data_IF_888977225572
#
_entry.id   IF_888977225572
#
_cell.length_a   1.000
_cell.length_b   1.000
_cell.length_c   1.000
_cell.angle_alpha   90.00
_cell.angle_beta   90.00
_cell.angle_gamma   90.00
#
_symmetry.space_group_name_H-M   'P 1'
#
loop_
_entity.id
_entity.type
_entity.pdbx_description
1 polymer ?
#
# COMPACT_ATOMS: atom_id res chain seq x y z
N UNK A 1 21.35 20.34 9.95
CA UNK A 1 20.68 21.34 10.89
C UNK A 1 19.08 20.34 10.86
N UNK A 2 18.84 19.58 12.19
CA UNK A 2 17.87 19.42 11.73
C UNK A 2 16.60 20.02 12.16
N UNK A 3 15.57 20.87 11.09
CA UNK A 3 14.70 21.52 11.53
C UNK A 3 13.32 21.22 12.30
N UNK A 4 13.09 22.16 13.49
CA UNK A 4 12.22 21.59 14.24
C UNK A 4 10.72 21.22 13.59
N UNK A 5 10.36 19.99 13.87
CA UNK A 5 8.91 20.04 13.33
C UNK A 5 7.92 21.08 13.30
N UNK A 6 6.93 21.36 12.21
CA UNK A 6 6.38 22.48 11.84
C UNK A 6 4.89 21.69 12.52
N UNK A 7 3.96 22.48 12.61
CA UNK A 7 2.63 21.65 12.81
C UNK A 7 2.01 21.04 11.50
N UNK A 8 2.52 21.64 10.36
CA UNK A 8 2.14 21.02 9.37
C UNK A 8 2.72 19.77 8.80
N UNK A 9 3.97 19.23 9.33
CA UNK A 9 5.13 18.25 9.49
C UNK A 9 4.23 17.36 10.24
N UNK A 10 3.56 17.08 11.80
CA UNK A 10 2.91 16.98 12.46
C UNK A 10 1.47 17.19 11.94
N UNK A 11 0.61 17.28 11.33
CA UNK A 11 -0.25 17.44 10.57
C UNK A 11 -0.32 15.91 9.43
N UNK A 12 1.03 16.32 8.86
CA UNK A 12 1.12 15.22 7.81
C UNK A 12 1.74 14.28 8.09
N UNK A 13 2.26 13.51 9.50
CA UNK A 13 2.80 12.47 10.10
C UNK A 13 1.43 11.84 10.67
N UNK A 14 0.26 12.43 11.26
CA UNK A 14 -1.38 12.14 11.51
C UNK A 14 -1.91 11.55 10.47
N UNK A 15 -1.99 12.20 9.34
CA UNK A 15 -2.08 11.35 7.87
C UNK A 15 -1.87 10.08 7.34
N UNK A 16 -0.37 10.29 7.75
CA UNK A 16 0.41 8.86 7.29
C UNK A 16 0.05 7.55 8.09
N UNK A 17 -0.36 7.99 9.69
CA UNK A 17 -0.87 7.00 10.38
C UNK A 17 -1.94 6.17 10.02
N UNK A 18 -3.11 7.60 9.53
CA UNK A 18 -4.25 7.09 9.60
C UNK A 18 -4.25 5.83 8.18
N UNK A 19 -3.55 6.37 7.42
CA UNK A 19 -3.38 5.49 5.96
C UNK A 19 -2.75 4.61 5.99
N UNK A 20 -1.84 4.32 7.24
CA UNK A 20 -1.38 3.18 7.27
C UNK A 20 -2.22 2.01 8.31
N UNK A 21 -3.56 2.57 9.44
CA UNK A 21 -4.20 1.78 9.41
C UNK A 21 -5.50 1.15 8.43
N UNK A 22 -5.58 2.38 7.72
CA UNK A 22 -6.67 1.77 6.42
C UNK A 22 -5.86 0.80 5.93
N UNK A 23 -4.50 0.87 5.62
CA UNK A 23 -4.12 -0.10 4.57
C UNK A 23 -4.13 -1.35 5.13
N UNK A 24 -4.13 -1.51 6.53
CA UNK A 24 -3.93 -2.67 7.53
C UNK A 24 -5.22 -3.07 7.35
N UNK A 25 -6.46 -2.41 7.28
CA UNK A 25 -8.01 -3.16 7.26
C UNK A 25 -7.85 -3.54 5.52
N UNK A 26 -7.57 -2.58 4.59
CA UNK A 26 -7.62 -3.13 3.10
C UNK A 26 -6.84 -4.48 2.62
N UNK A 27 -5.59 -4.52 3.40
CA UNK A 27 -4.23 -5.83 3.52
C UNK A 27 -5.49 -6.99 4.15
N UNK A 28 -5.98 -6.72 5.10
CA UNK A 28 -6.63 -7.85 5.60
C UNK A 28 -7.73 -8.52 4.62
N UNK A 29 -8.50 -7.59 4.51
CA UNK A 29 -9.80 -8.03 3.18
C UNK A 29 -8.28 -8.64 1.84
N UNK A 30 -7.46 -7.83 1.32
CA UNK A 30 -7.00 -8.44 0.05
C UNK A 30 -6.69 -9.81 0.41
N UNK A 31 -5.94 -10.17 1.59
CA UNK A 31 -5.26 -11.61 1.95
C UNK A 31 -6.37 -12.81 2.08
N UNK A 32 -7.35 -11.85 2.35
CA UNK A 32 -8.43 -13.20 2.54
C UNK A 32 -9.26 -13.31 1.33
N UNK A 33 -9.32 -12.56 0.28
CA UNK A 33 -9.84 -12.55 -1.00
C UNK A 33 -8.77 -13.56 -1.74
N UNK A 34 -7.58 -13.24 -1.48
CA UNK A 34 -6.55 -13.77 -2.52
C UNK A 34 -6.59 -15.69 -1.71
N UNK A 35 -6.57 -15.97 -0.93
CA UNK A 35 -6.58 -17.25 0.04
C UNK A 35 -7.84 -17.67 -0.81
N UNK A 36 -9.09 -17.10 -0.59
CA UNK A 36 -10.46 -17.43 -1.23
C UNK A 36 -10.25 -18.03 -2.98
N UNK A 37 -9.61 -17.16 -3.23
CA UNK A 37 -9.34 -17.14 -4.83
C UNK A 37 -8.47 -18.62 -4.74
N UNK A 38 -7.38 -18.30 -3.93
CA UNK A 38 -6.20 -19.42 -4.32
C UNK A 38 -7.04 -20.56 -3.94
N UNK A 39 -7.76 -21.00 -3.27
CA UNK A 39 -8.48 -22.23 -2.74
C UNK A 39 -9.69 -22.82 -3.83
N UNK A 40 -10.17 -21.60 -4.82
CA UNK A 40 -10.81 -21.78 -5.67
C UNK A 40 -10.39 -22.47 -6.93
N UNK A 41 -9.08 -22.11 -7.23
CA UNK A 41 -8.10 -22.39 -8.28
C UNK A 41 -7.84 -23.88 -7.74
N UNK A 42 -7.80 -24.05 -7.09
CA UNK A 42 -7.15 -25.44 -6.42
C UNK A 42 -7.75 -26.33 -6.59
N UNK A 43 -9.16 -25.91 -6.58
CA UNK A 43 -10.61 -27.08 -6.81
C UNK A 43 -10.75 -27.38 -7.94
N UNK A 44 -10.68 -26.25 -8.82
CA UNK A 44 -10.72 -26.58 -10.05
C UNK A 44 -9.53 -27.13 -11.17
N UNK A 45 -8.08 -26.78 -10.71
CA UNK A 45 -6.70 -27.57 -10.59
C UNK A 45 -6.89 -29.08 -10.19
N UNK A 46 -7.37 -29.20 -9.71
CA UNK A 46 -7.49 -30.88 -9.37
C UNK A 46 -8.64 -31.76 -10.42
N UNK A 47 -10.26 -31.02 -10.16
CA UNK A 47 -10.98 -31.54 -10.93
C UNK A 47 -10.70 -31.50 -12.79
N UNK A 48 -9.30 -30.49 -12.89
CA UNK A 48 -8.80 -30.91 -13.89
C UNK A 48 -7.94 -31.42 -14.63
N UNK A 49 -6.90 -32.18 -13.52
CA UNK A 49 -5.81 -32.96 -13.70
C UNK A 49 -4.76 -31.97 -13.47
N UNK A 50 -4.97 -31.09 -13.62
CA UNK A 50 -3.73 -29.90 -13.51
C UNK A 50 -2.67 -29.72 -12.45
N UNK A 51 -1.65 -29.76 -12.68
CA UNK A 51 -0.65 -29.43 -11.14
C UNK A 51 -0.81 -28.11 -10.78
N UNK A 52 -1.10 -27.82 -9.29
CA UNK A 52 -1.20 -26.30 -8.72
C UNK A 52 0.42 -25.34 -8.77
N UNK A 53 0.19 -24.50 -9.40
CA UNK A 53 1.13 -23.49 -8.87
C UNK A 53 1.14 -22.97 -7.62
N UNK A 54 2.62 -22.72 -7.07
CA UNK A 54 2.19 -21.97 -5.79
C UNK A 54 1.85 -20.76 -5.98
N UNK A 55 1.06 -20.57 -4.46
CA UNK A 55 0.46 -19.37 -4.20
C UNK A 55 0.44 -18.35 -3.16
N UNK A 56 1.59 -19.08 -2.58
CA UNK A 56 1.78 -18.01 -1.62
C UNK A 56 2.28 -16.50 -2.17
N UNK A 57 3.19 -16.56 -2.64
CA UNK A 57 3.72 -15.47 -3.57
C UNK A 57 2.30 -14.08 -3.41
N UNK A 58 1.20 -15.18 -4.03
CA UNK A 58 -0.29 -14.29 -5.12
C UNK A 58 -0.49 -13.76 -3.51
N UNK A 59 -0.61 -14.32 -2.65
CA UNK A 59 -1.12 -13.86 -1.43
C UNK A 59 -0.95 -13.04 -0.53
N UNK A 60 0.68 -13.25 -0.77
CA UNK A 60 1.78 -12.42 0.40
C UNK A 60 1.63 -11.24 -0.75
N UNK A 61 1.58 -10.79 -1.93
CA UNK A 61 1.35 -9.78 -2.65
C UNK A 61 0.14 -9.05 -2.86
N UNK A 62 -0.57 -9.58 -2.64
CA UNK A 62 -2.19 -8.76 -2.34
C UNK A 62 -1.74 -8.00 -1.40
N UNK A 63 -1.70 -8.78 -0.16
CA UNK A 63 -1.40 -8.07 1.30
C UNK A 63 -0.61 -7.01 1.30
N UNK A 64 0.93 -6.98 0.36
CA UNK A 64 1.75 -5.89 0.49
C UNK A 64 0.87 -4.77 -0.29
N UNK A 65 -0.02 -4.82 -1.46
CA UNK A 65 -0.36 -4.00 -2.20
C UNK A 65 -0.62 -3.16 -1.44
N UNK A 66 -1.87 -2.93 -0.79
CA UNK A 66 -1.94 -1.40 0.01
C UNK A 66 -1.12 -0.75 0.44
N UNK A 67 0.03 -0.98 1.17
CA UNK A 67 1.45 -0.27 2.22
C UNK A 67 2.16 0.33 0.76
N UNK A 68 1.98 -1.12 -0.12
CA UNK A 68 3.07 -0.19 -1.49
C UNK A 68 2.43 0.95 -2.06
N UNK A 69 1.22 1.36 -2.15
CA UNK A 69 0.00 2.21 -3.05
C UNK A 69 0.39 3.24 -1.89
N UNK A 70 0.69 3.74 -0.66
CA UNK A 70 0.31 4.31 -0.01
C UNK A 70 2.00 5.01 0.03
N UNK A 71 2.75 4.21 0.37
CA UNK A 71 4.14 4.56 0.00
C UNK A 71 4.44 5.35 -0.72
N UNK A 72 4.03 4.87 -1.75
CA UNK A 72 4.40 5.53 -3.08
C UNK A 72 3.49 7.02 -3.40
N UNK A 73 2.59 6.80 -2.47
CA UNK A 73 1.71 8.13 -2.96
C UNK A 73 2.53 9.17 -1.58
N UNK A 74 2.52 8.78 -0.60
CA UNK A 74 3.39 9.59 0.69
C UNK A 74 4.65 10.48 -0.29
N UNK A 75 5.52 9.43 -0.47
CA UNK A 75 6.90 9.85 -1.05
C UNK A 75 6.34 11.16 -2.42
N UNK A 76 5.60 10.63 -3.06
CA UNK A 76 4.90 11.53 -4.15
C UNK A 76 4.88 13.86 -3.78
N UNK A 77 3.76 12.54 -2.17
CA UNK A 77 4.04 14.27 -1.84
C UNK A 77 4.82 14.78 -1.42
N UNK A 78 5.72 14.18 -0.60
CA UNK A 78 6.69 14.96 0.70
C UNK A 78 7.75 15.36 -0.28
N UNK A 79 7.95 14.39 -2.00
CA UNK A 79 9.13 14.92 -2.68
C UNK A 79 8.38 16.13 -3.23
N UNK A 80 7.53 16.76 -2.65
CA UNK A 80 7.29 18.37 -3.84
C UNK A 80 7.53 19.34 -2.87
N UNK A 81 8.13 20.30 -2.83
CA UNK A 81 8.63 21.51 -2.49
C UNK A 81 6.93 22.05 -1.93
N UNK A 82 6.93 22.69 -0.60
CA UNK A 82 6.00 23.41 -0.29
C UNK A 82 5.61 24.07 -0.60
N UNK A 83 3.89 25.12 -1.20
CA UNK A 83 3.51 24.95 -2.49
C UNK A 83 3.84 26.55 -2.40
N UNK A 84 4.67 27.30 -1.18
CA UNK A 84 4.77 28.79 -1.04
C UNK A 84 6.33 29.16 -1.57
N UNK A 85 7.43 28.30 -2.19
CA UNK A 85 8.50 28.40 -2.89
C UNK A 85 8.02 28.36 -4.49
N UNK A 86 7.36 29.87 -5.08
CA UNK A 86 7.12 29.91 -5.82
C UNK A 86 7.87 31.48 -6.22
N UNK A 87 8.85 31.58 -6.33
CA UNK A 87 9.50 31.91 -6.86
C UNK A 87 9.29 32.61 -8.49
N UNK A 88 9.18 34.03 -8.26
CA UNK A 88 8.66 34.84 -9.69
C UNK A 88 9.76 35.13 -10.02
N UNK A 89 9.83 34.56 -11.68
CA UNK A 89 11.42 34.95 -12.09
C UNK A 89 10.95 36.28 -12.82
N UNK A 90 11.87 37.47 -13.17
CA UNK A 90 12.23 38.34 -13.41
C UNK A 90 10.79 39.56 -13.07
#
# INVERSE_FOLDING_TARGET
MATVPTARDEAEAIRMVDEKILATAESVIAVQTAIARASCEAVIAAMTGRHGADRIDAIVSAGLRPYSKRVRANHRRLSRPPASVGSKPA
#
